data_IF_053201815060
#
_entry.id   IF_053201815060
#
_cell.length_a   1.000
_cell.length_b   1.000
_cell.length_c   1.000
_cell.angle_alpha   90.00
_cell.angle_beta   90.00
_cell.angle_gamma   90.00
#
_symmetry.space_group_name_H-M   'P 1'
#
loop_
_entity.id
_entity.type
_entity.pdbx_description
1 polymer ?
#
# COMPACT_ATOMS: atom_id res chain seq x y z
N UNK A 1 -46.49 64.78 52.89
CA UNK A 1 -48.08 65.16 53.66
C UNK A 1 -49.14 64.70 52.66
N UNK A 2 -49.83 63.36 52.44
CA UNK A 2 -51.08 62.77 52.00
C UNK A 2 -50.97 61.95 51.09
N UNK A 3 -51.55 60.38 51.12
CA UNK A 3 -51.65 59.89 50.22
C UNK A 3 -52.88 60.10 49.51
N UNK A 4 -53.46 59.51 48.10
CA UNK A 4 -54.02 58.50 47.39
C UNK A 4 -53.76 57.73 46.44
N UNK A 5 -54.41 56.50 47.05
CA UNK A 5 -54.22 54.97 45.79
C UNK A 5 -55.19 55.23 44.57
N UNK A 6 -54.83 54.72 43.74
CA UNK A 6 -55.51 53.91 43.02
C UNK A 6 -54.53 52.60 41.99
N UNK A 7 -55.09 51.85 42.60
CA UNK A 7 -54.59 49.70 42.15
C UNK A 7 -55.48 50.03 41.52
N UNK A 8 -55.58 48.93 40.07
CA UNK A 8 -56.02 48.15 39.02
C UNK A 8 -55.23 46.95 38.49
N UNK A 9 -54.75 46.17 38.96
CA UNK A 9 -54.69 44.72 38.93
C UNK A 9 -56.00 43.95 37.55
N UNK A 10 -55.21 43.72 36.71
CA UNK A 10 -56.14 43.12 36.02
C UNK A 10 -54.85 41.57 34.85
N UNK A 11 -54.61 41.02 35.20
CA UNK A 11 -54.47 39.37 34.24
C UNK A 11 -54.16 39.32 33.44
N UNK A 12 -52.71 39.20 33.40
CA UNK A 12 -51.77 38.22 32.27
C UNK A 12 -52.57 37.32 31.30
N UNK A 13 -51.84 37.36 29.55
CA UNK A 13 -51.78 36.33 29.12
C UNK A 13 -50.37 35.55 28.73
N UNK A 14 -49.50 34.98 29.36
CA UNK A 14 -48.07 34.49 28.77
C UNK A 14 -48.42 33.88 27.49
N UNK A 15 -47.96 34.88 26.60
CA UNK A 15 -47.89 33.80 25.12
C UNK A 15 -46.13 33.82 24.85
N UNK A 16 -45.85 32.39 25.33
CA UNK A 16 -44.37 32.07 24.95
C UNK A 16 -44.37 32.14 23.39
N UNK A 17 -43.64 32.93 23.04
CA UNK A 17 -42.96 32.61 21.56
C UNK A 17 -41.53 31.90 21.44
N UNK A 18 -41.45 30.82 21.55
CA UNK A 18 -40.03 30.13 21.23
C UNK A 18 -40.00 30.52 20.42
N UNK A 19 -39.02 31.45 19.47
CA UNK A 19 -38.42 31.22 18.44
C UNK A 19 -37.41 30.75 18.38
N UNK A 20 -37.58 29.01 17.98
CA UNK A 20 -35.94 28.19 17.68
C UNK A 20 -36.08 28.88 16.51
N UNK A 21 -35.08 29.51 15.85
CA UNK A 21 -34.42 30.06 14.92
C UNK A 21 -33.03 28.69 14.93
N UNK A 22 -33.67 27.97 14.44
CA UNK A 22 -32.53 26.80 13.45
C UNK A 22 -32.28 27.20 12.33
N UNK A 23 -31.17 27.63 12.66
CA UNK A 23 -30.38 27.79 11.34
C UNK A 23 -29.64 26.09 11.43
N UNK A 24 -30.15 25.84 10.31
CA UNK A 24 -30.19 24.27 9.27
C UNK A 24 -29.30 25.36 8.35
N UNK A 25 -27.79 25.04 8.62
CA UNK A 25 -26.95 25.34 7.81
C UNK A 25 -27.24 24.22 6.39
N UNK A 26 -27.59 24.10 5.40
CA UNK A 26 -27.42 23.66 4.49
C UNK A 26 -26.41 22.87 3.92
N UNK A 27 -25.83 22.39 4.76
CA UNK A 27 -24.20 21.58 3.96
C UNK A 27 -24.75 21.91 2.51
N UNK A 28 -23.94 22.30 1.62
CA UNK A 28 -24.13 22.25 -0.30
C UNK A 28 -23.62 20.35 0.11
N UNK A 29 -23.85 19.80 0.21
CA UNK A 29 -23.34 18.40 0.15
C UNK A 29 -23.40 18.08 -1.76
N UNK A 30 -22.62 18.85 -2.73
CA UNK A 30 -22.10 18.86 -3.91
C UNK A 30 -22.29 17.46 -4.20
N UNK A 31 -23.59 16.54 -4.23
CA UNK A 31 -23.72 14.87 -4.81
C UNK A 31 -22.42 15.09 -6.21
N UNK A 32 -21.05 14.35 -6.02
CA UNK A 32 -20.94 13.42 -7.31
C UNK A 32 -21.06 13.72 -8.61
N UNK A 33 -20.94 13.90 -9.97
CA UNK A 33 -21.79 14.51 -11.35
C UNK A 33 -21.23 13.51 -12.16
N UNK A 34 -21.99 12.47 -12.74
CA UNK A 34 -21.76 11.32 -13.84
C UNK A 34 -21.89 12.34 -15.15
N UNK A 35 -20.71 12.21 -16.12
CA UNK A 35 -20.42 12.60 -17.12
C UNK A 35 -20.63 11.49 -17.75
N UNK A 36 -20.83 11.17 -19.06
CA UNK A 36 -21.36 9.82 -20.05
C UNK A 36 -20.49 10.38 -21.45
N UNK A 37 -19.93 9.47 -21.93
CA UNK A 37 -18.94 9.43 -23.27
C UNK A 37 -18.99 8.31 -23.67
N UNK A 38 -20.40 8.54 -24.97
CA UNK A 38 -19.63 7.12 -25.63
C UNK A 38 -18.28 7.06 -26.66
N UNK A 39 -18.26 5.97 -27.05
CA UNK A 39 -16.76 5.36 -27.93
C UNK A 39 -17.39 6.14 -29.20
N UNK A 40 -15.85 6.74 -30.01
CA UNK A 40 -15.74 6.80 -31.22
C UNK A 40 -15.18 6.00 -32.29
N UNK A 41 -15.36 5.21 -33.08
CA UNK A 41 -16.71 4.42 -33.61
C UNK A 41 -17.38 3.77 -32.24
N UNK A 42 -18.36 3.63 -32.17
CA UNK A 42 -19.13 3.20 -31.47
C UNK A 42 -18.87 2.08 -31.68
N UNK A 43 -18.80 1.28 -29.91
CA UNK A 43 -18.55 -0.13 -30.05
C UNK A 43 -19.38 -0.77 -28.80
N UNK A 44 -20.24 -1.70 -29.49
CA UNK A 44 -21.04 -2.23 -28.72
C UNK A 44 -20.68 -3.99 -28.08
N UNK A 45 -20.98 -4.17 -26.99
CA UNK A 45 -21.05 -5.78 -26.32
C UNK A 45 -22.41 -6.55 -25.91
N UNK A 46 -22.60 -7.65 -26.18
CA UNK A 46 -23.44 -8.39 -25.68
C UNK A 46 -23.11 -9.49 -25.05
N UNK A 47 -23.32 -9.76 -23.91
CA UNK A 47 -22.94 -10.66 -22.53
C UNK A 47 -24.07 -11.11 -21.84
N UNK A 48 -23.88 -11.99 -21.26
CA UNK A 48 -24.67 -12.93 -20.25
C UNK A 48 -23.95 -13.34 -18.94
N UNK A 49 -24.69 -13.42 -18.16
CA UNK A 49 -24.85 -13.96 -16.63
C UNK A 49 -26.19 -14.49 -16.27
N UNK A 50 -25.78 -15.74 -15.65
CA UNK A 50 -27.20 -16.74 -15.04
C UNK A 50 -28.33 -16.08 -15.19
N UNK A 51 -28.98 -16.72 -16.54
CA UNK A 51 -30.61 -16.30 -16.95
C UNK A 51 -30.61 -15.02 -17.91
N UNK A 52 -29.88 -13.64 -17.76
CA UNK A 52 -30.08 -12.20 -18.02
C UNK A 52 -29.02 -12.21 -19.16
N UNK A 53 -29.40 -11.67 -20.63
CA UNK A 53 -28.61 -10.89 -21.33
C UNK A 53 -28.29 -9.69 -21.45
N UNK A 54 -27.62 -9.09 -21.64
CA UNK A 54 -27.09 -7.63 -21.66
C UNK A 54 -26.86 -6.98 -23.00
N UNK A 55 -27.14 -5.68 -23.40
CA UNK A 55 -26.62 -5.29 -24.40
C UNK A 55 -26.68 -3.68 -24.24
N UNK A 56 -25.10 -3.79 -24.88
CA UNK A 56 -25.25 -1.92 -23.94
C UNK A 56 -23.96 -1.08 -25.19
N UNK A 57 -24.30 -0.07 -25.73
CA UNK A 57 -22.90 0.94 -26.30
C UNK A 57 -21.76 1.29 -25.25
N UNK A 58 -20.80 0.80 -25.69
CA UNK A 58 -19.51 1.22 -24.83
C UNK A 58 -19.98 2.63 -24.18
N UNK A 59 -19.66 3.32 -23.10
CA UNK A 59 -18.90 4.81 -23.03
C UNK A 59 -18.28 4.80 -21.63
N UNK A 60 -17.26 5.46 -21.52
CA UNK A 60 -16.13 5.98 -20.70
C UNK A 60 -17.15 6.94 -19.90
N UNK A 61 -17.14 6.75 -18.09
CA UNK A 61 -18.02 7.49 -17.41
C UNK A 61 -17.03 8.41 -17.02
N UNK A 62 -17.33 9.72 -15.94
CA UNK A 62 -16.51 10.29 -15.45
C UNK A 62 -17.43 10.53 -14.35
N UNK A 63 -16.57 10.64 -13.18
CA UNK A 63 -17.23 10.76 -11.70
C UNK A 63 -16.70 11.94 -11.68
N UNK A 64 -16.87 13.46 -11.66
CA UNK A 64 -15.61 14.57 -11.11
C UNK A 64 -14.67 14.58 -11.61
N UNK A 65 -14.89 14.39 -13.49
CA UNK A 65 -13.61 14.21 -14.08
C UNK A 65 -12.72 13.22 -14.06
N UNK A 66 -12.95 11.47 -13.21
CA UNK A 66 -12.53 10.71 -12.56
C UNK A 66 -12.86 9.58 -13.53
N UNK A 67 -12.44 8.53 -14.39
CA UNK A 67 -11.93 7.73 -14.86
C UNK A 67 -13.10 6.99 -14.15
N UNK A 68 -14.44 6.36 -14.40
CA UNK A 68 -15.39 5.25 -13.85
C UNK A 68 -15.75 4.44 -14.59
N UNK A 69 -15.92 3.00 -14.20
CA UNK A 69 -16.44 2.37 -15.21
C UNK A 69 -17.33 0.97 -14.43
N UNK A 70 -18.19 0.88 -15.15
CA UNK A 70 -19.74 -0.23 -14.81
C UNK A 70 -19.08 -1.61 -14.57
N UNK A 71 -20.11 -1.83 -13.52
CA UNK A 71 -19.66 -2.87 -12.26
C UNK A 71 -21.28 -3.53 -12.41
N UNK A 72 -22.64 -2.73 -13.25
CA UNK A 72 -23.92 -3.36 -12.88
C UNK A 72 -24.06 -3.33 -14.23
N UNK A 73 -24.00 -4.45 -15.38
CA UNK A 73 -24.48 -4.07 -16.49
C UNK A 73 -26.05 -4.26 -16.99
N UNK A 74 -26.21 -4.83 -16.00
CA UNK A 74 -28.26 -5.06 -16.14
C UNK A 74 -28.69 -3.60 -15.81
N UNK A 75 -28.22 -2.35 -15.20
CA UNK A 75 -28.77 -1.81 -15.09
C UNK A 75 -28.27 -0.42 -15.75
N UNK A 76 -29.13 0.66 -16.59
CA UNK A 76 -28.40 1.64 -17.10
C UNK A 76 -27.61 3.05 -16.31
N UNK A 77 -26.61 3.73 -17.26
CA UNK A 77 -26.39 4.58 -16.64
C UNK A 77 -26.95 5.96 -16.48
N UNK A 78 -26.99 6.40 -15.62
CA UNK A 78 -27.84 8.09 -15.68
C UNK A 78 -26.89 9.28 -14.71
N UNK A 79 -26.73 9.80 -16.15
CA UNK A 79 -25.95 11.06 -16.11
C UNK A 79 -26.23 12.11 -15.42
N UNK A 80 -25.38 13.15 -14.69
CA UNK A 80 -25.69 14.33 -13.65
C UNK A 80 -25.55 13.86 -11.93
N UNK A 81 -25.97 14.41 -11.70
CA UNK A 81 -25.59 14.26 -9.83
C UNK A 81 -26.45 13.33 -8.97
N UNK A 82 -26.02 13.35 -7.65
CA UNK A 82 -26.83 12.33 -6.57
C UNK A 82 -25.98 11.07 -6.82
N UNK A 83 -24.89 11.22 -6.82
CA UNK A 83 -24.08 10.00 -6.47
C UNK A 83 -23.14 10.05 -5.24
N UNK A 84 -23.15 8.74 -4.65
CA UNK A 84 -22.41 8.84 -3.28
C UNK A 84 -21.58 7.45 -3.34
N UNK A 85 -20.36 7.83 -2.47
CA UNK A 85 -19.29 7.07 -2.48
C UNK A 85 -19.19 5.92 -1.16
N UNK A 86 -19.01 5.01 -1.22
CA UNK A 86 -18.34 3.85 -0.70
C UNK A 86 -17.03 3.02 -0.91
N UNK A 87 -15.75 2.99 -0.14
CA UNK A 87 -14.85 2.37 -0.58
C UNK A 87 -14.80 0.70 -1.12
N UNK A 88 -14.34 0.58 -2.46
CA UNK A 88 -13.85 -0.54 -2.78
C UNK A 88 -13.04 -1.30 -2.22
N UNK A 89 -13.39 -2.59 -1.85
CA UNK A 89 -12.83 -3.65 -1.16
C UNK A 89 -12.37 -4.68 -2.34
N UNK A 90 -12.54 -4.46 -3.63
CA UNK A 90 -12.24 -5.73 -4.56
C UNK A 90 -10.75 -5.57 -4.77
N UNK A 91 -9.81 -5.95 -4.62
CA UNK A 91 -8.27 -6.18 -4.90
C UNK A 91 -8.11 -6.64 -6.32
N UNK A 92 -8.62 -7.08 -6.97
CA UNK A 92 -8.92 -7.51 -8.22
C UNK A 92 -9.10 -6.20 -9.37
N UNK A 93 -10.77 -5.94 -8.96
CA UNK A 93 -11.22 -4.80 -9.73
C UNK A 93 -10.25 -3.52 -9.89
N UNK A 94 -9.56 -2.87 -8.34
CA UNK A 94 -8.52 -1.94 -7.98
C UNK A 94 -7.48 -1.88 -8.91
N UNK A 95 -6.71 -3.10 -9.20
CA UNK A 95 -6.04 -3.99 -9.78
C UNK A 95 -6.20 -3.46 -11.40
N UNK A 96 -7.04 -3.91 -11.86
CA UNK A 96 -7.63 -3.36 -12.78
C UNK A 96 -7.66 -2.01 -13.72
N UNK A 97 -8.25 -1.40 -12.61
CA UNK A 97 -8.54 0.10 -13.26
C UNK A 97 -7.64 0.63 -13.26
N UNK A 98 -6.34 0.28 -11.88
CA UNK A 98 -5.25 0.94 -11.63
C UNK A 98 -4.48 0.58 -13.36
N UNK A 99 -4.24 -0.32 -13.13
CA UNK A 99 -3.29 -0.22 -14.47
C UNK A 99 -3.84 -0.25 -16.07
N UNK A 100 -4.90 -0.30 -16.02
CA UNK A 100 -5.90 0.16 -17.43
C UNK A 100 -5.59 1.90 -17.63
N UNK A 101 -5.56 2.50 -16.19
CA UNK A 101 -5.33 3.82 -16.56
C UNK A 101 -3.49 3.83 -16.64
N UNK A 102 -2.91 3.17 -16.03
CA UNK A 102 -1.26 3.42 -16.24
C UNK A 102 -1.06 3.62 -17.86
N UNK A 103 -2.50 2.45 -18.73
CA UNK A 103 -2.06 2.24 -19.73
C UNK A 103 -2.95 2.81 -20.82
N UNK A 104 -3.60 4.28 -20.32
CA UNK A 104 -3.80 4.92 -20.89
C UNK A 104 -5.31 5.10 -21.21
N UNK A 105 -6.36 4.19 -20.46
CA UNK A 105 -7.35 4.12 -21.02
C UNK A 105 -8.29 5.15 -21.19
N UNK A 106 -8.32 5.87 -20.54
CA UNK A 106 -8.73 7.47 -20.58
C UNK A 106 -9.10 7.81 -22.02
N UNK A 107 -8.04 7.41 -23.13
CA UNK A 107 -8.52 7.84 -24.41
C UNK A 107 -8.22 6.89 -25.45
N UNK A 108 -7.35 5.65 -24.55
CA UNK A 108 -7.42 4.28 -25.86
C UNK A 108 -8.65 3.18 -25.23
N UNK A 109 -9.39 3.19 -26.82
CA UNK A 109 -10.58 2.67 -26.86
C UNK A 109 -10.11 0.80 -26.51
N UNK A 110 -9.19 0.62 -26.73
CA UNK A 110 -8.96 -0.82 -26.32
C UNK A 110 -8.90 -1.23 -25.57
N UNK A 111 -7.77 -0.59 -24.58
CA UNK A 111 -7.67 -0.67 -23.10
C UNK A 111 -8.81 -0.59 -22.35
N UNK A 112 -9.55 0.40 -22.86
CA UNK A 112 -10.59 0.68 -22.04
C UNK A 112 -12.03 -0.58 -22.07
N UNK A 113 -11.93 -0.98 -23.21
CA UNK A 113 -13.15 -1.55 -23.21
C UNK A 113 -12.27 -3.44 -22.91
N UNK A 114 -11.25 -3.77 -23.36
CA UNK A 114 -10.46 -4.66 -22.88
C UNK A 114 -10.67 -5.08 -20.88
N UNK A 115 -10.37 -3.48 -19.97
CA UNK A 115 -10.35 -3.65 -18.64
C UNK A 115 -11.83 -3.76 -18.37
N UNK A 116 -12.48 -3.05 -19.16
CA UNK A 116 -14.68 -3.04 -18.79
C UNK A 116 -14.64 -4.62 -19.28
N UNK A 117 -14.24 -5.42 -19.74
CA UNK A 117 -14.38 -7.06 -20.23
C UNK A 117 -14.12 -7.55 -19.32
N UNK A 118 -13.36 -7.40 -18.57
CA UNK A 118 -12.15 -8.03 -17.53
C UNK A 118 -13.12 -7.90 -15.91
N UNK A 119 -13.33 -6.29 -15.76
CA UNK A 119 -14.15 -5.83 -14.51
C UNK A 119 -15.77 -6.42 -14.89
N UNK A 120 -16.17 -6.42 -15.76
CA UNK A 120 -17.48 -7.45 -16.32
C UNK A 120 -17.29 -9.13 -15.80
N UNK A 121 -16.24 -9.19 -15.90
CA UNK A 121 -15.83 -11.33 -15.37
C UNK A 121 -15.70 -10.84 -13.72
N UNK A 122 -15.15 -10.19 -13.27
CA UNK A 122 -15.17 -10.37 -11.83
C UNK A 122 -16.85 -9.79 -10.95
N UNK A 123 -17.35 -9.59 -12.11
CA UNK A 123 -18.67 -9.80 -11.03
C UNK A 123 -20.10 -10.99 -11.84
N UNK A 124 -18.67 -11.94 -12.91
CA UNK A 124 -19.54 -12.99 -13.29
C UNK A 124 -20.53 -12.89 -14.81
N UNK A 125 -19.56 -11.49 -15.32
CA UNK A 125 -20.70 -11.68 -16.64
C UNK A 125 -19.26 -12.36 -18.09
N UNK A 126 -20.42 -13.01 -18.49
CA UNK A 126 -19.53 -13.25 -19.76
C UNK A 126 -19.46 -12.78 -21.28
N UNK A 127 -18.88 -12.19 -22.19
CA UNK A 127 -19.18 -11.12 -23.02
C UNK A 127 -19.05 -12.30 -24.64
N UNK A 128 -20.28 -12.30 -25.04
CA UNK A 128 -20.67 -13.22 -26.09
C UNK A 128 -20.53 -12.44 -27.73
N UNK A 129 -20.29 -11.18 -27.55
CA UNK A 129 -20.20 -10.05 -29.10
C UNK A 129 -19.85 -9.18 -28.97
N UNK A 130 -19.11 -8.63 -29.46
CA UNK A 130 -18.41 -7.09 -29.58
C UNK A 130 -18.44 -7.18 -30.98
N UNK A 131 -18.83 -5.68 -31.16
CA UNK A 131 -19.29 -4.69 -32.47
C UNK A 131 -19.19 -3.38 -32.89
N UNK A 132 -18.33 -3.08 -33.48
CA UNK A 132 -17.15 -1.89 -33.63
C UNK A 132 -16.04 -1.91 -33.39
N UNK A 133 -15.22 -3.05 -32.53
CA UNK A 133 -14.09 -3.34 -32.05
C UNK A 133 -14.37 -5.59 -31.88
N UNK A 134 -13.12 -5.77 -32.58
CA UNK A 134 -13.09 -7.17 -32.44
C UNK A 134 -12.77 -7.74 -31.36
N UNK A 135 -13.30 -8.84 -30.92
CA UNK A 135 -13.09 -9.60 -29.60
C UNK A 135 -11.20 -9.79 -29.56
N UNK A 136 -10.63 -10.32 -30.71
CA UNK A 136 -9.15 -10.19 -30.51
C UNK A 136 -8.65 -9.12 -29.74
N UNK A 137 -9.00 -7.75 -30.25
CA UNK A 137 -8.56 -6.55 -29.70
C UNK A 137 -8.60 -6.60 -28.64
N UNK A 138 -10.02 -6.90 -27.99
CA UNK A 138 -10.25 -6.62 -26.68
C UNK A 138 -9.44 -7.56 -25.74
N UNK A 139 -8.82 -8.98 -26.22
CA UNK A 139 -8.21 -9.93 -25.89
C UNK A 139 -6.95 -9.68 -25.38
N UNK A 140 -6.54 -8.60 -26.79
CA UNK A 140 -5.22 -8.09 -26.63
C UNK A 140 -4.81 -7.16 -25.51
N UNK A 141 -6.12 -6.63 -25.43
CA UNK A 141 -5.64 -5.44 -24.37
C UNK A 141 -6.25 -5.92 -22.81
N UNK A 142 -6.48 -7.43 -22.74
CA UNK A 142 -6.38 -8.10 -21.65
C UNK A 142 -5.40 -8.23 -21.39
N UNK A 143 -4.42 -9.03 -22.14
CA UNK A 143 -3.17 -9.73 -22.16
C UNK A 143 -2.19 -8.29 -21.72
N UNK A 144 -2.29 -7.17 -22.32
CA UNK A 144 -1.44 -6.15 -21.70
C UNK A 144 -1.71 -5.58 -20.26
N UNK A 145 -2.74 -5.96 -19.87
CA UNK A 145 -3.07 -5.25 -18.86
C UNK A 145 -2.85 -6.46 -17.38
N UNK A 146 -3.11 -8.01 -18.11
CA UNK A 146 -2.33 -8.77 -17.05
C UNK A 146 -0.80 -8.68 -16.76
N UNK A 147 -0.47 -8.02 -17.72
CA UNK A 147 1.10 -7.86 -18.12
C UNK A 147 1.49 -6.51 -17.03
N UNK A 148 0.57 -5.66 -16.92
CA UNK A 148 0.93 -4.88 -15.88
C UNK A 148 0.57 -5.44 -14.30
N UNK A 149 -0.77 -5.71 -14.45
CA UNK A 149 -0.89 -6.58 -13.23
C UNK A 149 0.39 -7.62 -12.57
N UNK A 150 0.75 -8.16 -13.44
CA UNK A 150 2.23 -9.88 -13.10
C UNK A 150 3.17 -8.38 -12.94
N UNK A 151 3.31 -7.67 -13.55
CA UNK A 151 4.77 -6.55 -13.29
C UNK A 151 4.23 -5.89 -12.24
N UNK A 152 3.03 -5.51 -11.43
CA UNK A 152 3.05 -4.97 -10.23
C UNK A 152 2.93 -5.73 -9.32
N UNK A 153 2.74 -6.92 -9.14
CA UNK A 153 2.54 -8.08 -7.79
C UNK A 153 3.88 -8.66 -8.35
N UNK A 154 4.98 -8.17 -8.93
CA UNK A 154 6.64 -8.63 -8.67
C UNK A 154 7.33 -7.98 -7.74
N UNK A 155 7.84 -8.95 -6.51
CA UNK A 155 7.96 -8.08 -5.23
C UNK A 155 10.14 -8.47 -5.77
N UNK A 156 10.79 -8.10 -5.07
CA UNK A 156 11.75 -7.94 -5.58
C UNK A 156 12.55 -9.72 -4.61
N UNK A 157 13.53 -9.94 -5.59
CA UNK A 157 13.65 -11.32 -5.37
C UNK A 157 13.86 -12.18 -3.91
N UNK A 158 14.46 -11.07 -3.63
CA UNK A 158 14.94 -11.43 -1.01
C UNK A 158 13.76 -11.27 -0.54
N UNK A 159 12.29 -11.15 -1.14
CA UNK A 159 11.54 -10.76 -0.57
C UNK A 159 11.04 -12.21 0.55
N UNK A 160 10.76 -12.48 1.67
CA UNK A 160 10.49 -13.53 2.82
C UNK A 160 12.10 -14.11 3.00
N UNK A 161 12.92 -13.95 2.33
CA UNK A 161 14.45 -14.35 2.88
C UNK A 161 14.78 -14.00 4.42
N UNK A 162 15.31 -15.20 4.64
CA UNK A 162 16.54 -14.61 6.08
C UNK A 162 17.76 -14.55 5.36
N UNK A 163 18.17 -13.30 5.68
CA UNK A 163 19.70 -12.93 6.15
C UNK A 163 20.91 -13.09 7.12
N UNK A 164 21.69 -13.39 7.48
CA UNK A 164 22.10 -13.72 8.59
C UNK A 164 23.47 -12.67 8.31
N UNK A 165 23.69 -11.57 8.98
CA UNK A 165 25.14 -10.34 9.11
C UNK A 165 25.34 -10.27 10.04
N UNK A 166 27.15 -9.96 10.23
CA UNK A 166 27.62 -9.89 12.02
C UNK A 166 27.76 -8.61 12.22
N UNK A 167 27.04 -8.48 13.25
CA UNK A 167 26.97 -7.31 14.24
C UNK A 167 27.91 -6.20 13.56
N UNK A 168 27.90 -4.69 13.26
CA UNK A 168 28.32 -4.13 12.39
C UNK A 168 29.57 -3.77 10.93
N UNK A 169 29.37 -4.85 10.51
CA UNK A 169 29.82 -5.82 9.28
C UNK A 169 28.02 -5.23 8.19
N UNK A 170 28.50 -4.83 6.82
CA UNK A 170 27.49 -4.75 5.56
C UNK A 170 27.20 -6.24 4.59
N UNK A 171 26.06 -6.18 4.45
CA UNK A 171 25.30 -7.11 3.61
C UNK A 171 24.86 -6.16 2.65
N UNK A 172 25.04 -6.71 1.24
CA UNK A 172 24.48 -6.07 0.17
C UNK A 172 23.53 -6.82 -0.68
N UNK A 173 22.39 -7.20 -0.87
CA UNK A 173 21.14 -7.78 -1.45
C UNK A 173 21.08 -7.51 -2.94
N UNK A 174 21.31 -8.12 -4.22
CA UNK A 174 20.74 -7.19 -5.31
C UNK A 174 19.48 -8.56 -5.83
N UNK A 175 18.47 -7.28 -6.25
CA UNK A 175 17.24 -7.98 -6.85
C UNK A 175 17.55 -8.15 -8.21
N UNK A 176 16.73 -9.30 -8.54
CA UNK A 176 17.23 -10.28 -9.62
C UNK A 176 15.58 -10.17 -10.13
N UNK A 177 14.62 -9.87 -9.59
CA UNK A 177 13.54 -9.48 -10.53
C UNK A 177 13.40 -7.76 -10.99
N UNK A 178 14.45 -6.69 -10.56
CA UNK A 178 14.82 -5.62 -11.03
C UNK A 178 13.49 -4.48 -10.50
N UNK A 179 12.69 -4.75 -9.67
CA UNK A 179 11.53 -4.22 -9.22
C UNK A 179 11.87 -2.98 -7.67
N UNK A 180 12.75 -3.75 -7.10
CA UNK A 180 12.93 -2.29 -5.73
C UNK A 180 13.01 -1.55 -5.68
N UNK A 181 13.80 -0.54 -6.99
CA UNK A 181 13.02 0.79 -6.94
C UNK A 181 11.88 1.31 -6.63
N UNK A 182 11.28 0.38 -7.12
CA UNK A 182 9.70 0.97 -7.16
C UNK A 182 9.06 0.81 -5.01
N UNK A 183 9.84 0.45 -4.48
CA UNK A 183 9.58 0.08 -3.26
C UNK A 183 10.31 1.29 -2.23
N UNK A 184 9.81 2.24 -2.10
CA UNK A 184 10.78 3.09 -1.75
C UNK A 184 9.98 3.93 -0.14
N UNK A 185 8.60 3.16 0.47
CA UNK A 185 8.01 3.76 1.53
C UNK A 185 8.52 2.27 2.76
N UNK A 186 10.13 2.65 3.22
CA UNK A 186 9.68 1.98 4.68
C UNK A 186 8.74 1.19 5.60
N UNK A 187 8.49 -0.05 5.62
CA UNK A 187 7.15 0.06 6.25
C UNK A 187 7.40 -0.36 7.72
N UNK A 188 8.66 -1.33 7.67
CA UNK A 188 8.82 -1.68 9.39
C UNK A 188 10.58 -1.93 9.19
N UNK A 189 11.12 -1.57 10.49
CA UNK A 189 12.58 -1.42 10.90
C UNK A 189 12.91 -2.28 12.52
N UNK A 190 12.44 -3.99 11.93
CA UNK A 190 11.95 -3.93 14.15
C UNK A 190 13.75 -4.73 14.28
N UNK A 191 14.64 -4.96 13.04
CA UNK A 191 15.95 -5.66 13.62
C UNK A 191 16.87 -3.81 14.06
N UNK A 192 16.22 -2.76 13.85
CA UNK A 192 16.85 -1.33 13.75
C UNK A 192 18.18 -1.25 13.17
N UNK A 193 18.09 -1.71 12.10
CA UNK A 193 19.61 -1.88 11.03
C UNK A 193 19.25 -0.15 9.98
N UNK A 194 20.85 0.05 10.19
CA UNK A 194 20.64 0.56 9.42
C UNK A 194 20.78 0.57 7.63
N UNK A 195 20.26 1.26 6.58
CA UNK A 195 20.20 0.53 5.34
C UNK A 195 20.44 1.91 4.21
N UNK A 196 20.90 1.27 3.03
CA UNK A 196 20.58 2.53 2.06
C UNK A 196 20.19 1.73 0.81
N UNK A 197 19.82 1.81 -0.35
CA UNK A 197 19.19 1.61 -1.71
C UNK A 197 19.85 2.30 -2.74
N UNK A 198 20.17 1.98 -3.41
CA UNK A 198 20.85 2.37 -4.60
C UNK A 198 20.57 1.25 -5.90
N UNK A 199 19.80 1.57 -6.73
CA UNK A 199 19.27 0.89 -8.15
C UNK A 199 18.65 -0.28 -7.58
N UNK A 200 19.15 -1.67 -7.91
CA UNK A 200 18.14 -3.09 -7.85
C UNK A 200 19.49 -3.56 -5.84
N UNK A 201 20.19 -2.60 -5.36
CA UNK A 201 20.46 -3.18 -4.41
C UNK A 201 20.58 -2.54 -3.02
N UNK A 202 20.48 -3.20 -2.50
CA UNK A 202 20.07 -2.96 -0.60
C UNK A 202 21.11 -2.89 0.25
N UNK A 203 21.78 -1.76 0.36
CA UNK A 203 22.80 -2.28 1.39
C UNK A 203 22.26 -2.15 3.15
N UNK A 204 22.53 -3.54 4.19
CA UNK A 204 22.41 -3.41 5.75
C UNK A 204 23.47 -4.02 6.43
N UNK A 205 23.30 -2.84 7.17
CA UNK A 205 24.39 -2.93 8.23
C UNK A 205 23.74 -3.08 9.47
N UNK A 206 23.79 -3.94 10.50
CA UNK A 206 23.08 -3.85 12.28
C UNK A 206 24.06 -2.87 12.91
N UNK A 207 23.51 -2.00 13.46
CA UNK A 207 24.21 -1.62 14.64
C UNK A 207 23.51 -1.52 16.23
N UNK A 208 22.47 -2.47 16.30
CA UNK A 208 22.00 -2.02 17.65
C UNK A 208 22.59 -3.98 17.94
N UNK A 209 23.24 -3.91 19.03
CA UNK A 209 23.09 -5.19 19.70
C UNK A 209 22.38 -5.87 20.60
N UNK A 210 21.62 -5.40 21.04
CA UNK A 210 20.91 -5.73 21.31
C UNK A 210 19.44 -6.74 20.87
N UNK A 211 19.78 -6.23 19.54
CA UNK A 211 18.54 -7.00 18.15
C UNK A 211 19.10 -7.95 17.23
N UNK A 212 19.43 -9.32 18.33
CA UNK A 212 19.89 -10.43 17.42
C UNK A 212 19.10 -10.67 16.07
N UNK A 213 17.80 -10.39 16.16
CA UNK A 213 17.24 -10.38 14.91
C UNK A 213 15.84 -9.78 14.44
N UNK A 214 15.18 -9.62 13.45
CA UNK A 214 14.08 -8.63 13.58
C UNK A 214 13.68 -8.72 12.06
N UNK A 215 13.10 -7.92 11.08
CA UNK A 215 12.34 -7.53 9.91
C UNK A 215 12.59 -6.23 9.71
N UNK A 216 13.58 -5.66 8.06
CA UNK A 216 13.36 -5.34 7.64
C UNK A 216 12.36 -4.90 6.32
N UNK A 217 11.65 -4.07 6.00
CA UNK A 217 10.31 -4.36 5.21
C UNK A 217 9.97 -2.94 4.66
N UNK A 218 9.18 -2.99 3.48
CA UNK A 218 9.10 -1.79 2.36
C UNK A 218 7.96 -1.93 1.89
N UNK A 219 7.40 -1.03 1.58
CA UNK A 219 6.15 -1.47 0.59
C UNK A 219 6.07 0.10 -1.05
N UNK A 220 5.34 -0.58 -2.00
CA UNK A 220 5.53 0.70 -2.80
C UNK A 220 4.61 2.06 -2.44
N UNK A 221 5.07 3.49 -2.69
CA UNK A 221 4.37 4.38 -2.86
C UNK A 221 2.83 5.02 -3.10
N UNK A 222 2.07 5.30 -2.39
CA UNK A 222 0.80 5.46 -3.08
C UNK A 222 1.10 5.95 -4.20
N UNK A 223 -0.22 6.32 -5.21
CA UNK A 223 -0.25 6.75 -6.62
C UNK A 223 -1.22 7.10 -6.82
N UNK A 224 -2.49 6.54 -6.06
CA UNK A 224 -4.00 6.97 -6.46
C UNK A 224 -4.51 7.42 -4.75
N UNK A 225 -5.87 8.05 -5.08
CA UNK A 225 -6.59 7.93 -3.58
C UNK A 225 -7.28 6.41 -3.37
N UNK A 226 -7.97 6.34 -2.59
CA UNK A 226 -8.69 4.99 -1.99
C UNK A 226 -9.33 5.00 -3.31
N UNK A 227 -9.60 3.71 -3.34
CA UNK A 227 -10.83 3.12 -4.79
C UNK A 227 -12.20 3.30 -4.00
N UNK A 228 -13.14 3.75 -5.34
CA UNK A 228 -14.58 4.35 -4.70
C UNK A 228 -15.50 3.37 -5.54
N UNK A 229 -16.64 2.69 -4.95
CA UNK A 229 -17.89 2.75 -5.59
C UNK A 229 -18.85 3.40 -5.81
N UNK A 230 -19.44 4.19 -7.11
CA UNK A 230 -20.71 5.10 -6.74
C UNK A 230 -21.84 4.58 -6.87
N UNK A 231 -22.61 5.07 -6.37
CA UNK A 231 -24.17 4.80 -6.32
C UNK A 231 -25.01 5.63 -6.51
N UNK A 232 -26.15 5.27 -6.83
CA UNK A 232 -27.39 6.47 -7.26
C UNK A 232 -28.65 5.35 -7.29
N UNK A 233 -30.09 5.80 -6.74
CA UNK A 233 -31.01 5.27 -6.90
C UNK A 233 -31.28 5.17 -8.31
N UNK A 234 -31.62 4.05 -9.06
CA UNK A 234 -32.08 3.83 -10.54
C UNK A 234 -30.48 3.88 -11.51
N UNK A 235 -29.67 4.04 -11.35
CA UNK A 235 -28.05 3.98 -11.86
C UNK A 235 -27.47 2.69 -11.83
N UNK A 236 -26.99 2.23 -12.44
CA UNK A 236 -25.86 1.59 -12.19
C UNK A 236 -24.63 1.79 -11.28
N UNK A 237 -23.95 0.86 -10.64
CA UNK A 237 -22.96 0.82 -10.20
C UNK A 237 -21.94 1.42 -10.37
N UNK A 238 -20.98 2.31 -10.40
CA UNK A 238 -19.36 2.35 -11.04
C UNK A 238 -18.12 2.67 -9.77
N UNK A 239 -17.44 1.81 -10.63
CA UNK A 239 -15.70 2.13 -9.83
C UNK A 239 -15.27 2.69 -10.26
N UNK A 240 -14.17 3.76 -9.52
CA UNK A 240 -13.05 4.74 -10.14
C UNK A 240 -12.05 3.95 -9.62
N UNK A 241 -10.60 4.13 -10.33
CA UNK A 241 -9.63 3.81 -10.24
C UNK A 241 -9.34 4.46 -8.50
N UNK A 242 -8.67 3.74 -7.95
CA UNK A 242 -7.82 4.15 -7.14
C UNK A 242 -6.21 3.47 -6.21
N UNK A 243 -5.85 3.22 -5.50
CA UNK A 243 -4.72 2.51 -5.36
C UNK A 243 -4.71 1.50 -5.24
N UNK A 244 -4.56 0.00 -5.84
CA UNK A 244 -4.29 -1.09 -5.57
C UNK A 244 -3.68 -1.22 -3.75
N UNK A 245 -4.11 -2.29 -3.11
CA UNK A 245 -3.64 -2.43 -1.74
C UNK A 245 -2.44 -2.77 -1.78
N UNK A 246 -1.67 -2.31 -0.32
CA UNK A 246 -0.22 -2.34 -0.12
C UNK A 246 0.59 -3.69 -0.88
N UNK A 247 1.12 -3.19 -1.38
CA UNK A 247 2.37 -4.96 -1.78
C UNK A 247 3.38 -4.39 -1.05
N UNK A 248 3.31 -4.89 0.28
CA UNK A 248 4.96 -4.81 1.15
C UNK A 248 5.94 -6.64 0.37
N UNK A 249 6.94 -6.07 0.72
CA UNK A 249 7.69 -6.87 0.75
C UNK A 249 8.81 -6.98 2.30
N UNK A 250 9.23 -7.56 2.85
CA UNK A 250 10.14 -8.28 4.15
C UNK A 250 11.48 -9.35 3.48
N UNK A 251 12.61 -8.46 4.83
CA UNK A 251 13.82 -9.22 4.54
C UNK A 251 13.78 -9.53 6.20
N UNK A 252 13.89 -11.15 6.56
CA UNK A 252 14.18 -11.19 7.87
C UNK A 252 15.80 -10.90 8.12
N UNK A 253 15.60 -10.76 9.17
CA UNK A 253 17.23 -10.39 9.49
C UNK A 253 17.84 -11.14 10.96
N UNK A 254 19.05 -12.16 10.64
CA UNK A 254 19.50 -12.42 11.83
C UNK A 254 20.85 -11.99 11.86
N UNK A 255 20.81 -11.31 13.17
CA UNK A 255 22.26 -10.85 13.55
C UNK A 255 23.99 -11.67 14.57
N UNK A 256 24.80 -11.72 13.47
CA UNK A 256 25.58 -12.80 14.42
C UNK A 256 26.29 -11.53 15.05
N UNK A 257 26.03 -11.62 16.57
CA UNK A 257 26.34 -10.68 17.39
C UNK A 257 28.06 -11.09 17.78
N UNK A 258 28.67 -12.28 17.82
CA UNK A 258 30.37 -12.95 17.85
C UNK A 258 30.84 -12.20 17.42
N UNK A 259 31.68 -11.88 18.21
CA UNK A 259 33.15 -11.64 18.15
C UNK A 259 34.47 -12.21 18.80
N UNK A 260 35.46 -11.30 18.03
CA UNK A 260 36.71 -11.85 18.37
C UNK A 260 37.44 -10.89 19.46
N UNK A 261 38.13 -11.40 20.03
CA UNK A 261 39.54 -10.77 21.50
C UNK A 261 40.78 -11.26 21.12
N UNK A 262 42.26 -9.74 21.13
CA UNK A 262 42.88 -10.59 21.09
C UNK A 262 43.26 -9.96 22.46
N UNK A 263 44.48 -10.59 23.43
CA UNK A 263 45.17 -10.54 24.50
C UNK A 263 46.79 -10.41 24.27
N UNK A 264 47.49 -9.04 23.55
CA UNK A 264 49.21 -9.05 23.96
C UNK A 264 49.31 -8.89 24.90
N UNK A 265 50.39 -9.37 26.01
CA UNK A 265 50.70 -9.09 27.04
C UNK A 265 52.52 -8.50 26.19
N UNK A 266 52.55 -6.95 27.08
CA UNK A 266 53.85 -6.05 26.46
C UNK A 266 54.55 -6.02 27.97
N UNK A 267 55.78 -6.10 27.73
CA UNK A 267 56.87 -5.53 28.98
C UNK A 267 56.54 -4.05 28.71
N UNK A 268 56.33 -3.63 30.12
CA UNK A 268 56.64 -2.03 30.59
C UNK A 268 57.84 -1.61 29.51
N UNK A 269 58.71 -1.62 29.79
CA UNK A 269 59.87 -0.68 29.03
C UNK A 269 60.58 -1.19 28.04
N UNK A 270 60.49 -2.28 27.33
CA UNK A 270 61.12 -2.74 25.97
C UNK A 270 59.93 -2.91 25.15
N UNK A 271 58.48 -2.62 25.43
CA UNK A 271 57.52 -3.11 24.60
C UNK A 271 57.81 -4.10 23.67
N UNK A 272 58.38 -4.86 24.22
CA UNK A 272 57.73 -6.95 23.08
C UNK A 272 57.04 -7.39 23.99
N UNK A 273 56.80 -8.25 23.55
CA UNK A 273 55.84 -9.19 23.31
C UNK A 273 56.10 -10.18 25.01
N UNK A 274 55.31 -10.57 25.96
CA UNK A 274 55.77 -11.86 27.26
C UNK A 274 54.57 -12.81 26.99
N UNK A 275 55.63 -13.54 27.01
CA UNK A 275 54.72 -14.87 26.55
C UNK A 275 54.92 -15.73 28.50
N UNK A 276 53.41 -16.75 28.98
CA UNK A 276 53.70 -17.48 29.83
C UNK A 276 52.60 -16.83 30.89
N UNK A 277 51.84 -15.61 30.67
CA UNK A 277 51.15 -14.80 31.45
C UNK A 277 49.71 -15.41 31.08
N UNK A 278 49.13 -15.78 32.15
CA UNK A 278 47.30 -16.49 32.65
C UNK A 278 46.75 -15.83 32.56
N UNK A 279 45.28 -15.35 31.53
CA UNK A 279 44.41 -14.23 31.83
C UNK A 279 43.27 -15.27 32.01
N UNK A 280 42.17 -14.95 33.20
CA UNK A 280 40.61 -15.24 33.24
C UNK A 280 40.32 -14.18 32.58
N UNK A 281 39.39 -14.95 31.79
CA UNK A 281 38.25 -14.22 30.86
C UNK A 281 36.74 -14.68 31.24
N UNK A 282 36.00 -13.72 32.56
CA UNK A 282 34.74 -13.77 32.68
C UNK A 282 34.22 -13.15 31.67
N UNK A 283 32.26 -13.68 31.59
CA UNK A 283 31.44 -13.45 30.71
C UNK A 283 30.16 -12.90 31.78
N UNK A 284 29.81 -11.76 31.19
CA UNK A 284 28.54 -11.09 32.05
C UNK A 284 27.50 -12.25 31.57
N UNK A 285 26.87 -12.62 30.80
CA UNK A 285 25.80 -13.33 29.69
C UNK A 285 26.00 -14.47 30.25
N UNK A 286 26.83 -15.37 31.03
CA UNK A 286 26.95 -16.13 31.71
C UNK A 286 27.36 -17.30 31.03
N UNK A 287 28.24 -17.38 29.82
CA UNK A 287 29.08 -18.02 29.16
C UNK A 287 30.21 -18.45 30.42
N UNK A 288 30.41 -19.84 30.52
CA UNK A 288 31.92 -20.15 31.26
C UNK A 288 33.14 -19.56 30.93
N UNK A 289 33.97 -19.03 32.14
CA UNK A 289 35.03 -18.37 32.05
C UNK A 289 36.00 -18.85 31.15
N UNK A 290 36.80 -18.21 30.40
CA UNK A 290 38.46 -19.19 30.04
C UNK A 290 39.14 -19.08 30.13
N UNK A 291 40.17 -19.98 30.66
CA UNK A 291 41.93 -19.50 30.82
C UNK A 291 42.35 -19.37 29.63
N UNK A 292 43.20 -18.06 29.23
CA UNK A 292 44.15 -17.94 27.93
C UNK A 292 45.54 -17.34 28.43
N UNK A 293 46.30 -18.11 27.79
CA UNK A 293 48.14 -17.71 28.17
C UNK A 293 48.62 -17.27 27.19
N UNK A 294 49.16 -16.06 27.56
CA UNK A 294 49.80 -15.21 26.31
C UNK A 294 50.89 -15.95 25.82
N UNK A 295 51.34 -15.63 24.26
CA UNK A 295 52.43 -16.50 23.44
C UNK A 295 53.31 -15.13 23.15
N UNK A 296 54.46 -15.16 22.05
CA UNK A 296 55.17 -14.05 21.90
C UNK A 296 54.57 -13.45 20.72
N UNK A 297 53.32 -14.04 20.25
CA UNK A 297 52.53 -13.19 19.51
C UNK A 297 50.90 -12.94 20.37
N UNK A 298 50.10 -12.65 19.90
CA UNK A 298 49.12 -11.96 20.50
C UNK A 298 48.00 -13.81 20.14
N UNK A 299 47.12 -13.85 21.86
CA UNK A 299 46.34 -14.78 22.00
C UNK A 299 45.15 -14.24 21.68
N UNK A 300 44.69 -15.64 20.84
CA UNK A 300 43.28 -15.01 20.11
C UNK A 300 41.96 -15.52 21.02
N UNK A 301 40.82 -15.17 21.27
CA UNK A 301 39.76 -15.97 22.04
C UNK A 301 38.80 -15.19 21.28
N UNK A 302 37.94 -16.56 20.51
CA UNK A 302 37.05 -16.38 19.54
C UNK A 302 35.85 -16.45 20.00
N UNK A 303 34.73 -16.13 19.58
CA UNK A 303 33.08 -16.34 19.64
C UNK A 303 32.54 -15.70 21.05
N UNK A 304 32.95 -14.51 21.20
CA UNK A 304 32.28 -13.92 22.43
C UNK A 304 30.71 -13.16 21.95
N UNK A 305 29.51 -13.57 22.44
CA UNK A 305 28.58 -12.38 22.24
C UNK A 305 28.69 -10.93 22.68
N UNK A 306 28.51 -10.15 21.59
CA UNK A 306 28.33 -8.11 22.25
C UNK A 306 27.09 -8.14 21.87
N UNK A 307 27.20 -7.44 24.18
CA UNK A 307 26.01 -6.97 24.67
C UNK A 307 25.49 -5.83 23.75
#
# INVERSE_FOLDING_TARGET
>A
MNFHFKQKVKKATVLSALLLAGFAQARNVSSETLDIQYLSPTVHYESHTQGYTGFADISRMYIDGKLGWCIEPETPAHAGAGYSSTPSYNHKMNLITAMASDLGAETNNEIFVGALKMLHGEINWTWDKLTGMTMATADSAIGRINTKITEWNTKPSFDGQTITVKYGDSITLTDTNNVLSEYSNMKVNSANVIYSISGNKITITPKDATKASGILGFQRPKRYGSPLVWDKPSSQKIITQGDPFSLPFNINIKVTLQGDAEILKLDKVTRKPVAGVSYKVDFSDGTPSRTVTTGKIPCFIAGFRLE
#
